data_IF_825728269470
#
_entry.id   IF_825728269470
#
_cell.length_a   1.000
_cell.length_b   1.000
_cell.length_c   1.000
_cell.angle_alpha   90.00
_cell.angle_beta   90.00
_cell.angle_gamma   90.00
#
_symmetry.space_group_name_H-M   'P 1'
#
loop_
_entity.id
_entity.type
_entity.pdbx_description
1 polymer ?
#
# COMPACT_ATOMS: atom_id res chain seq x y z
N UNK A 1 7.06 -3.40 9.39
CA UNK A 1 6.31 -2.09 9.89
C UNK A 1 5.29 -1.66 8.24
N UNK A 2 4.61 -1.29 8.50
CA UNK A 2 3.22 -0.62 7.51
C UNK A 2 3.21 0.75 7.89
N UNK A 3 2.44 1.41 6.63
CA UNK A 3 1.98 2.74 6.84
C UNK A 3 1.25 3.16 5.98
N UNK A 4 0.24 3.32 6.36
CA UNK A 4 -0.90 4.28 4.95
C UNK A 4 -0.67 5.75 4.77
N UNK A 5 -0.84 5.68 3.14
CA UNK A 5 -0.33 6.82 2.17
C UNK A 5 -2.20 7.57 2.24
N UNK A 6 -1.69 8.52 2.83
CA UNK A 6 -3.21 9.43 2.88
C UNK A 6 -3.31 10.87 2.13
N UNK A 7 -3.72 11.33 1.66
CA UNK A 7 -4.08 12.69 0.74
C UNK A 7 -5.26 13.04 0.66
N UNK A 8 -5.12 14.08 -0.35
CA UNK A 8 -6.48 15.15 -0.49
C UNK A 8 -6.81 15.25 -2.66
N UNK A 9 -7.87 15.25 -3.05
CA UNK A 9 -8.26 15.55 -4.60
C UNK A 9 -7.95 16.79 -4.40
N UNK A 10 -7.06 17.12 -5.55
CA UNK A 10 -6.61 18.62 -5.86
C UNK A 10 -7.10 18.65 -7.52
N UNK A 11 -8.14 19.12 -8.03
CA UNK A 11 -8.26 19.39 -10.03
C UNK A 11 -7.98 18.28 -10.48
N UNK A 12 -8.47 17.40 -10.21
CA UNK A 12 -8.64 16.09 -10.80
C UNK A 12 -7.75 15.20 -10.08
N UNK A 13 -6.75 15.13 -9.70
CA UNK A 13 -5.33 14.66 -9.32
C UNK A 13 -4.99 14.47 -8.13
N UNK A 14 -4.63 13.37 -7.31
CA UNK A 14 -4.44 12.73 -6.28
C UNK A 14 -3.09 12.85 -5.65
N UNK A 15 -3.21 13.64 -4.66
CA UNK A 15 -1.92 13.86 -3.76
C UNK A 15 -1.54 13.29 -2.16
N UNK A 16 -0.76 12.22 -2.75
CA UNK A 16 -0.13 12.18 -0.62
C UNK A 16 0.74 13.29 -0.66
N UNK A 17 -0.20 13.33 0.92
CA UNK A 17 0.46 14.66 1.86
C UNK A 17 0.72 13.83 3.47
N UNK A 18 0.01 13.15 3.81
CA UNK A 18 0.16 12.24 5.03
C UNK A 18 0.55 10.77 4.79
N UNK A 19 1.81 10.49 5.35
CA UNK A 19 2.15 9.05 6.24
C UNK A 19 2.11 8.92 7.32
N UNK A 20 0.67 8.46 7.18
CA UNK A 20 0.00 7.74 8.73
C UNK A 20 0.85 6.35 9.36
N UNK A 21 1.01 5.87 9.98
CA UNK A 21 1.74 4.95 10.59
C UNK A 21 0.43 4.45 11.94
N UNK A 22 0.17 3.96 11.38
CA UNK A 22 -1.21 3.16 12.53
C UNK A 22 -0.53 2.19 13.51
N UNK A 23 -1.41 2.05 14.30
CA UNK A 23 -0.88 0.71 15.43
C UNK A 23 -1.40 -0.33 15.01
N UNK A 24 -0.19 -1.34 15.60
CA UNK A 24 0.15 -2.42 14.28
C UNK A 24 1.14 -2.99 15.10
N UNK A 25 0.50 -4.85 14.72
CA UNK A 25 1.62 -6.04 14.99
C UNK A 25 2.18 -6.50 13.96
N UNK A 26 3.87 -6.62 14.23
CA UNK A 26 4.68 -6.71 12.97
C UNK A 26 5.49 -8.22 13.43
N UNK A 27 5.92 -8.92 12.79
CA UNK A 27 6.69 -10.05 12.63
C UNK A 27 7.78 -9.64 11.83
N UNK A 28 8.28 -10.74 11.77
CA UNK A 28 9.78 -10.39 10.38
C UNK A 28 9.01 -10.67 9.24
N UNK A 29 8.17 -11.06 8.64
CA UNK A 29 7.17 -11.68 7.74
C UNK A 29 5.67 -10.99 7.42
N UNK A 30 5.38 -9.78 8.73
CA UNK A 30 3.56 -9.86 8.46
C UNK A 30 3.49 -8.70 9.46
N UNK A 31 2.71 -7.75 8.71
CA UNK A 31 2.10 -6.84 9.69
C UNK A 31 0.70 -6.48 9.35
N UNK A 32 0.17 -6.25 10.55
CA UNK A 32 -1.25 -6.38 11.10
C UNK A 32 -1.63 -4.55 11.57
N UNK A 33 -2.72 -3.68 11.00
CA UNK A 33 -3.16 -2.52 11.59
C UNK A 33 -3.78 -3.31 12.66
N UNK A 34 -3.94 -2.51 13.58
CA UNK A 34 -4.68 -2.77 15.06
C UNK A 34 -5.52 -1.19 14.89
N UNK A 35 -6.50 -1.43 15.75
CA UNK A 35 -7.31 -0.13 16.06
C UNK A 35 -7.06 0.94 14.55
N UNK A 36 -8.19 0.19 13.66
CA UNK A 36 -8.71 0.62 12.44
C UNK A 36 -9.45 2.23 12.41
N UNK A 37 -10.39 1.73 13.43
CA UNK A 37 -11.26 3.39 14.10
C UNK A 37 -10.60 4.77 14.57
N UNK A 38 -9.37 4.18 15.14
CA UNK A 38 -8.52 5.76 15.32
C UNK A 38 -7.90 6.04 14.25
N UNK A 39 -7.52 5.32 12.84
CA UNK A 39 -6.79 5.95 11.48
C UNK A 39 -8.04 6.24 11.06
N UNK A 40 -9.13 5.65 11.11
CA UNK A 40 -10.48 6.42 10.32
C UNK A 40 -11.38 7.17 10.86
N UNK A 41 -11.28 7.80 12.38
CA UNK A 41 -11.08 8.80 12.87
C UNK A 41 -10.19 9.76 12.88
N UNK A 42 -9.08 9.94 12.37
CA UNK A 42 -8.23 11.08 12.38
C UNK A 42 -8.12 11.25 10.48
N UNK A 43 -8.47 10.56 9.65
CA UNK A 43 -8.74 10.54 8.32
C UNK A 43 -9.84 11.26 8.47
N UNK A 44 -10.97 11.03 8.82
CA UNK A 44 -11.81 11.78 8.87
C UNK A 44 -11.76 13.45 9.39
N UNK A 45 -11.40 13.82 10.45
CA UNK A 45 -10.95 14.74 11.34
C UNK A 45 -10.16 15.75 10.13
N UNK A 46 -9.16 15.30 9.69
CA UNK A 46 -8.13 15.89 9.07
C UNK A 46 -8.93 15.90 6.88
N UNK A 47 -9.99 15.80 7.22
CA UNK A 47 -10.25 15.74 5.42
C UNK A 47 -9.66 14.41 4.74
N UNK A 48 -8.66 13.45 5.46
CA UNK A 48 -7.69 12.35 4.39
C UNK A 48 -8.24 11.56 3.42
N UNK A 49 -8.20 11.44 2.27
CA UNK A 49 -8.51 10.15 1.23
C UNK A 49 -7.26 8.99 1.89
N UNK A 50 -7.63 7.73 1.81
CA UNK A 50 -6.56 6.33 2.11
C UNK A 50 -6.63 6.24 0.70
N UNK A 51 -5.24 6.43 -0.35
CA UNK A 51 -4.91 6.43 -1.63
C UNK A 51 -3.67 5.27 -1.39
N UNK A 52 -3.19 4.25 -0.51
CA UNK A 52 -2.56 3.48 -0.64
C UNK A 52 -1.85 2.86 0.51
N UNK A 53 -0.67 2.27 0.62
CA UNK A 53 0.01 1.49 1.61
C UNK A 53 1.18 1.52 1.17
N UNK A 54 2.03 1.47 2.39
CA UNK A 54 3.92 1.66 2.15
C UNK A 54 3.96 0.64 3.38
N UNK A 55 5.13 -0.27 2.79
CA UNK A 55 5.28 -1.55 3.83
C UNK A 55 6.88 -1.64 3.51
N UNK A 56 7.55 -2.32 4.59
CA UNK A 56 9.04 -2.95 4.33
C UNK A 56 9.27 -4.21 4.37
N UNK A 57 10.37 -4.78 3.36
CA UNK A 57 10.34 -5.97 3.51
C UNK A 57 12.28 -6.22 4.24
N UNK A 58 12.32 -6.44 5.18
CA UNK A 58 13.71 -6.08 6.37
C UNK A 58 14.93 -6.90 5.39
N UNK A 59 14.17 -8.19 5.11
CA UNK A 59 15.47 -9.34 4.21
C UNK A 59 14.67 -9.74 3.38
N UNK A 60 13.59 -9.33 2.49
CA UNK A 60 13.35 -9.87 1.60
C UNK A 60 13.82 -8.78 0.15
N UNK A 61 13.95 -9.22 -1.07
CA UNK A 61 14.19 -8.79 -2.41
C UNK A 61 12.61 -7.09 -2.47
N UNK A 62 12.90 -6.84 -3.60
CA UNK A 62 11.62 -5.44 -3.61
C UNK A 62 10.39 -6.95 -4.83
N UNK A 63 9.19 -7.27 -3.97
CA UNK A 63 8.01 -7.22 -5.06
C UNK A 63 7.14 -7.32 -3.89
N UNK A 64 5.39 -7.59 -4.58
CA UNK A 64 4.06 -7.97 -3.96
C UNK A 64 4.15 -9.29 -3.90
N UNK A 65 4.67 -9.94 -2.18
CA UNK A 65 4.52 -11.27 -1.96
C UNK A 65 2.38 -11.16 -1.72
N UNK A 66 2.22 -12.45 -2.15
CA UNK A 66 0.83 -13.33 -2.02
C UNK A 66 -0.02 -11.99 -1.17
N UNK A 67 0.87 -12.11 0.63
CA UNK A 67 0.10 -11.23 1.64
C UNK A 67 -0.62 -9.62 0.81
N UNK A 68 0.71 -9.12 0.10
CA UNK A 68 0.48 -8.22 0.00
C UNK A 68 -0.69 -7.83 -1.26
N UNK A 69 -0.78 -9.04 -2.62
CA UNK A 69 -1.46 -8.63 -3.41
C UNK A 69 -2.69 -9.01 -2.85
N UNK A 70 -3.36 -9.92 -2.06
CA UNK A 70 -4.92 -9.93 -1.05
C UNK A 70 -4.64 -8.20 -0.72
N UNK A 71 -4.00 -7.65 0.51
CA UNK A 71 -4.35 -6.13 1.00
C UNK A 71 -3.95 -5.32 -0.06
N UNK A 72 -3.54 -5.63 -1.47
CA UNK A 72 -3.61 -4.63 -2.09
C UNK A 72 -4.86 -4.74 -2.94
N UNK A 73 -5.44 -5.85 -3.16
CA UNK A 73 -6.94 -5.95 -3.60
C UNK A 73 -7.90 -5.15 -3.00
N UNK A 74 -7.85 -5.37 -1.46
CA UNK A 74 -9.10 -4.90 -0.55
C UNK A 74 -8.56 -3.36 -0.68
N UNK A 75 -7.94 -2.68 -1.13
CA UNK A 75 -7.23 -1.20 -1.26
C UNK A 75 -8.06 -0.64 -2.69
N UNK A 76 -7.29 -1.57 -3.46
CA UNK A 76 -7.75 -1.05 -5.26
C UNK A 76 -9.26 -1.36 -5.46
N UNK A 77 -10.28 -1.75 -4.84
CA UNK A 77 -11.26 -2.35 -5.43
C UNK A 77 -12.24 -0.97 -4.31
N UNK A 78 -11.83 -0.35 -3.35
CA UNK A 78 -12.38 1.01 -3.00
C UNK A 78 -11.61 2.04 -3.82
N UNK A 79 -10.50 1.96 -3.95
CA UNK A 79 -9.85 3.49 -4.70
C UNK A 79 -9.46 2.74 -5.96
N UNK A 80 -9.52 2.70 -7.10
CA UNK A 80 -9.05 2.69 -8.15
C UNK A 80 -7.20 2.30 -8.57
N UNK A 81 -7.13 4.65 -8.02
CA UNK A 81 -5.50 4.07 -7.92
C UNK A 81 -4.64 3.99 -7.12
N UNK A 82 -5.41 2.87 -6.30
CA UNK A 82 -4.73 2.94 -4.95
C UNK A 82 -2.95 2.04 -5.33
N UNK A 83 -2.39 2.15 -4.32
CA UNK A 83 -0.38 2.01 -5.02
C UNK A 83 -0.08 1.10 -3.15
N UNK A 84 0.78 0.08 -3.35
CA UNK A 84 1.56 -0.30 -2.93
C UNK A 84 2.50 0.29 -2.97
N UNK A 85 3.49 0.46 -1.88
CA UNK A 85 4.94 1.08 -1.53
C UNK A 85 5.66 -0.10 -1.00
N UNK A 86 6.63 -0.94 -1.52
CA UNK A 86 7.24 -1.76 -0.89
C UNK A 86 8.91 -1.64 -0.66
N UNK A 87 9.41 -1.46 0.38
CA UNK A 87 10.97 -1.40 0.37
C UNK A 87 11.72 -2.17 1.39
N UNK A 88 12.84 -2.17 0.18
CA UNK A 88 13.64 -3.72 0.67
C UNK A 88 15.32 -2.48 0.72
N UNK A 89 15.50 -2.49 1.96
CA UNK A 89 16.48 -1.60 2.31
C UNK A 89 17.69 -2.23 1.97
N UNK A 90 17.77 -3.72 2.22
CA UNK A 90 18.90 -4.18 2.03
C UNK A 90 19.14 -4.73 0.16
N UNK A 91 18.38 -4.53 -0.63
CA UNK A 91 18.64 -4.87 -1.78
C UNK A 91 18.16 -3.98 -3.04
N UNK A 92 18.43 -4.54 -3.99
CA UNK A 92 18.14 -3.19 -5.19
C UNK A 92 17.39 -3.80 -6.34
N UNK A 93 15.86 -3.44 -6.32
CA UNK A 93 15.57 -1.75 -6.38
C UNK A 93 15.97 -1.82 -4.23
N UNK A 94 15.62 -0.65 -4.14
CA UNK A 94 15.67 -0.33 -2.74
C UNK A 94 14.31 -0.14 -2.36
N UNK A 95 13.62 0.03 -3.36
CA UNK A 95 11.92 0.54 -3.14
C UNK A 95 10.99 -0.11 -4.32
N UNK A 96 9.81 -0.24 -4.84
CA UNK A 96 9.39 -0.31 -5.72
C UNK A 96 7.46 0.24 -5.38
N UNK A 97 7.27 1.24 -6.28
CA UNK A 97 5.20 1.21 -6.59
C UNK A 97 4.85 0.35 -7.20
N UNK A 98 3.96 -0.03 -6.50
CA UNK A 98 3.22 -0.96 -7.56
C UNK A 98 1.47 -1.16 -7.53
N UNK A 99 1.03 -1.67 -8.35
CA UNK A 99 -0.74 -2.07 -8.04
C UNK A 99 -1.00 -3.20 -8.78
N UNK A 100 -1.91 -3.89 -8.91
CA UNK A 100 -2.57 -4.95 -9.27
C UNK A 100 -3.09 -4.72 -10.58
N UNK A 101 -2.58 -5.04 -11.34
CA UNK A 101 -3.79 -5.31 -12.97
C UNK A 101 -4.63 -5.43 -12.78
N UNK A 102 -5.64 -4.70 -13.91
CA UNK A 102 -7.08 -5.00 -13.63
C UNK A 102 -7.69 -4.16 -15.25
N UNK A 103 -7.89 -5.24 -15.79
CA UNK A 103 -7.80 -7.33 -15.31
C UNK A 103 -5.99 -7.34 -15.69
N UNK A 104 -6.08 -8.91 -15.20
CA UNK A 104 -6.52 -9.86 -15.22
C UNK A 104 -6.25 -10.04 -13.27
N UNK A 105 -5.26 -9.17 -12.84
CA UNK A 105 -4.89 -9.30 -11.24
C UNK A 105 -6.08 -9.04 -10.15
N UNK A 106 -6.52 -7.91 -10.40
CA UNK A 106 -7.42 -8.10 -9.23
C UNK A 106 -8.63 -8.26 -9.48
N UNK A 107 -9.13 -8.80 -10.48
CA UNK A 107 -10.27 -9.90 -10.29
C UNK A 107 -9.79 -11.51 -10.18
N UNK A 108 -8.85 -11.53 -10.14
CA UNK A 108 -8.23 -12.89 -9.71
C UNK A 108 -7.67 -13.08 -8.62
N UNK A 109 -7.35 -11.73 -7.25
CA UNK A 109 -7.44 -11.89 -6.19
C UNK A 109 -8.36 -11.59 -5.50
N UNK A 110 -9.30 -11.21 -5.76
CA UNK A 110 -10.69 -10.70 -5.34
C UNK A 110 -11.57 -12.39 -4.80
N UNK A 111 -11.07 -13.08 -5.74
CA UNK A 111 -11.81 -14.35 -6.59
C UNK A 111 -11.13 -15.48 -5.48
N UNK A 112 -9.94 -15.69 -5.12
CA UNK A 112 -9.07 -16.29 -4.20
C UNK A 112 -9.80 -16.69 -2.87
N UNK A 113 -9.51 -18.10 -2.46
CA UNK A 113 -10.63 -18.65 -1.66
C UNK A 113 -9.65 -19.67 -0.72
N UNK A 114 -8.10 -19.40 -1.10
CA UNK A 114 -6.88 -20.00 -0.26
C UNK A 114 -7.06 -19.47 0.82
N UNK A 115 -6.71 -20.26 2.05
CA UNK A 115 -6.73 -20.56 3.30
C UNK A 115 -5.65 -20.34 3.75
N UNK A 116 -4.23 -20.53 2.94
CA UNK A 116 -2.93 -20.20 3.46
C UNK A 116 -2.60 -19.03 3.03
N UNK A 117 -2.21 -18.53 4.35
CA UNK A 117 -1.22 -16.88 4.39
C UNK A 117 -0.61 -16.37 3.06
N UNK A 118 0.09 -17.63 2.54
CA UNK A 118 1.11 -17.27 1.46
C UNK A 118 0.93 -18.93 0.75
N UNK A 119 0.47 -18.52 -0.87
CA UNK A 119 0.24 -19.44 -1.47
C UNK A 119 0.66 -18.60 -3.20
N UNK A 120 0.79 -19.73 -3.81
CA UNK A 120 1.26 -19.32 -5.36
C UNK A 120 -0.09 -18.65 -6.28
N UNK A 121 -0.01 -17.95 -7.02
CA UNK A 121 -1.04 -17.50 -7.90
C UNK A 121 -0.34 -17.72 -9.19
N UNK A 122 -1.32 -18.76 -10.08
CA UNK A 122 -0.81 -18.98 -11.34
C UNK A 122 -1.84 -18.95 -12.33
N UNK A 123 -1.09 -17.38 -12.38
CA UNK A 123 -1.98 -16.37 -13.61
C UNK A 123 -0.61 -15.58 -14.25
N UNK A 124 -0.46 -15.14 -14.92
CA UNK A 124 0.38 -13.64 -15.69
C UNK A 124 -0.21 -13.03 -15.44
N UNK A 125 1.21 -11.71 -15.16
CA UNK A 125 0.71 -10.25 -15.37
C UNK A 125 -0.34 -9.76 -14.21
N UNK A 126 -0.06 -10.57 -12.99
CA UNK A 126 -0.99 -9.87 -11.93
C UNK A 126 -0.67 -8.95 -10.94
N UNK A 127 0.21 -8.12 -10.91
CA UNK A 127 0.64 -6.18 -10.69
C UNK A 127 1.49 -6.63 -11.63
N UNK A 128 1.82 -4.94 -10.97
CA UNK A 128 2.58 -3.96 -12.34
C UNK A 128 3.33 -3.21 -11.67
N UNK A 129 4.52 -2.58 -12.40
CA UNK A 129 4.66 -1.25 -11.28
C UNK A 129 3.59 0.01 -11.91
N UNK A 130 3.22 1.06 -10.75
CA UNK A 130 2.76 2.24 -10.90
C UNK A 130 3.72 3.50 -11.50
N UNK A 131 4.97 3.57 -11.22
CA UNK A 131 5.39 4.85 -12.21
C UNK A 131 5.19 4.79 -13.20
N UNK A 132 4.87 6.51 -13.79
CA UNK A 132 5.16 6.55 -14.92
C UNK A 132 6.08 7.07 -15.26
N UNK A 133 6.24 6.35 -17.03
CA UNK A 133 5.83 5.49 -17.59
C UNK A 133 5.99 4.16 -17.21
N UNK A 134 4.82 3.18 -17.70
CA UNK A 134 3.28 3.92 -18.45
C UNK A 134 2.23 3.61 -17.21
N UNK A 135 2.66 3.73 -15.66
CA UNK A 135 2.02 3.72 -14.66
C UNK A 135 1.49 5.12 -14.55
N UNK A 136 0.31 5.65 -13.65
CA UNK A 136 -0.05 7.10 -12.81
C UNK A 136 0.27 7.35 -12.05
N UNK A 137 1.52 6.87 -11.70
CA UNK A 137 2.37 7.66 -10.54
C UNK A 137 3.54 8.74 -10.59
N UNK A 138 3.53 9.48 -10.49
CA UNK A 138 4.51 10.62 -10.46
C UNK A 138 4.81 11.11 -9.01
N UNK A 139 6.41 11.17 -8.89
CA UNK A 139 7.15 11.55 -8.07
C UNK A 139 7.71 12.93 -8.25
N UNK A 140 7.74 13.76 -6.99
CA UNK A 140 8.02 14.77 -7.25
C UNK A 140 8.41 15.29 -6.14
N UNK A 141 9.54 15.60 -5.56
CA UNK A 141 10.37 16.21 -4.70
C UNK A 141 9.90 17.63 -3.73
N UNK A 142 9.26 18.28 -4.73
CA UNK A 142 8.37 19.48 -4.22
C UNK A 142 7.17 19.73 -3.83
N UNK A 143 6.53 18.35 -3.75
CA UNK A 143 5.66 18.04 -2.78
C UNK A 143 5.27 18.04 -0.98
N UNK A 144 4.74 18.81 -0.53
CA UNK A 144 5.04 18.85 1.07
C UNK A 144 4.30 17.82 1.42
N UNK A 145 4.51 16.99 2.62
CA UNK A 145 4.40 15.98 3.44
C UNK A 145 4.89 16.17 4.74
N UNK A 146 3.79 15.84 5.51
CA UNK A 146 3.80 15.19 6.91
C UNK A 146 3.84 13.61 7.40
N UNK A 147 4.17 13.28 8.64
CA UNK A 147 4.47 11.75 9.23
C UNK A 147 3.50 12.00 10.24
N UNK A 148 2.49 11.36 10.38
CA UNK A 148 1.29 11.28 11.64
C UNK A 148 1.91 9.79 12.29
N UNK A 149 1.98 9.76 13.64
CA UNK A 149 2.38 8.29 14.15
C UNK A 149 1.33 8.22 15.45
N UNK A 150 0.57 7.25 14.75
CA UNK A 150 -0.74 6.85 16.13
C UNK A 150 -0.42 5.93 16.83
N UNK A 151 1.02 5.18 16.94
CA UNK A 151 1.29 3.96 17.47
C UNK A 151 1.42 4.21 19.01
N UNK A 152 0.96 3.61 20.33
CA UNK A 152 0.63 3.97 21.58
C UNK A 152 2.58 4.70 22.05
N UNK A 153 2.36 5.69 22.97
CA UNK A 153 3.75 6.31 23.38
C UNK A 153 4.25 5.04 24.35
N UNK A 154 4.82 4.20 24.25
CA UNK A 154 5.92 3.96 25.36
C UNK A 154 6.69 4.61 26.16
#
# INVERSE_FOLDING_TARGET
MCGILCGRPINNALFISCLLIPEQKCTSDTCETENESAQLEYCINEDLLVLGWIHTHPTQTCFMSSRDLHTQAGYQIMMPESIAIVCAPQHQPSHGIFRLTNPPGLPHILNCNQAAMFHQHHIDNIYTKASNPPGHVFQSDKLHWYVKDLRPKN
#
